data_IF_110355583682
#
_entry.id   IF_110355583682
#
_cell.length_a   1.000
_cell.length_b   1.000
_cell.length_c   1.000
_cell.angle_alpha   90.00
_cell.angle_beta   90.00
_cell.angle_gamma   90.00
#
_symmetry.space_group_name_H-M   'P 1'
#
loop_
_entity.id
_entity.type
_entity.pdbx_description
1 polymer ?
#
# COMPACT_ATOMS: atom_id res chain seq x y z
N UNK A 1 -12.72 22.24 18.59
CA UNK A 1 -12.00 21.23 17.39
C UNK A 1 -10.82 21.68 16.77
N UNK A 2 -9.93 20.63 17.22
CA UNK A 2 -8.99 20.55 16.91
C UNK A 2 -8.45 19.99 15.56
N UNK A 3 -7.58 21.09 14.88
CA UNK A 3 -7.26 21.03 13.61
C UNK A 3 -6.78 19.53 13.28
N UNK A 4 -6.83 18.97 12.71
CA UNK A 4 -6.19 17.69 12.57
C UNK A 4 -5.13 17.55 11.14
N UNK A 5 -4.12 18.06 12.45
CA UNK A 5 -2.80 18.22 11.59
C UNK A 5 -2.23 17.41 10.28
N UNK A 6 -2.42 17.71 9.36
CA UNK A 6 -1.99 17.12 8.61
C UNK A 6 -0.60 16.59 8.38
N UNK A 7 -0.03 15.51 8.66
CA UNK A 7 1.00 15.15 9.40
C UNK A 7 2.14 15.09 8.23
N UNK A 8 2.57 15.48 8.33
CA UNK A 8 3.63 15.78 7.05
C UNK A 8 4.82 14.66 7.13
N UNK A 9 4.93 13.92 5.96
CA UNK A 9 5.34 12.58 6.43
C UNK A 9 7.18 13.17 6.51
N UNK A 10 7.96 12.26 6.83
CA UNK A 10 9.63 12.55 6.82
C UNK A 10 9.79 13.07 5.44
N UNK A 11 10.89 13.70 4.92
CA UNK A 11 11.38 13.89 3.78
C UNK A 11 12.39 12.33 2.75
N UNK A 12 11.92 12.16 2.00
CA UNK A 12 12.55 10.76 1.65
C UNK A 12 14.17 10.52 2.03
N UNK A 13 14.80 11.78 2.20
CA UNK A 13 16.17 11.60 2.65
C UNK A 13 16.52 11.09 4.13
N UNK A 14 15.06 12.02 5.21
CA UNK A 14 15.21 11.26 6.33
C UNK A 14 13.89 10.23 6.38
N UNK A 15 13.55 9.94 5.67
CA UNK A 15 13.18 8.54 5.68
C UNK A 15 13.63 7.11 5.10
N UNK A 16 14.74 7.27 4.43
CA UNK A 16 16.13 6.77 4.47
C UNK A 16 17.04 6.51 5.74
N UNK A 17 17.41 7.28 6.82
CA UNK A 17 17.39 7.74 7.60
C UNK A 17 16.95 6.90 8.93
N UNK A 18 16.09 7.06 9.05
CA UNK A 18 14.58 6.37 9.59
C UNK A 18 14.67 4.58 8.87
N UNK A 19 15.22 4.49 8.14
CA UNK A 19 15.29 3.27 7.70
C UNK A 19 16.86 2.35 8.09
N UNK A 20 17.69 3.35 8.02
CA UNK A 20 18.77 2.56 8.61
C UNK A 20 18.88 2.28 9.66
N UNK A 21 17.90 3.10 11.13
CA UNK A 21 17.78 2.86 12.32
C UNK A 21 16.79 1.54 12.36
N UNK A 22 15.73 1.38 11.40
CA UNK A 22 14.97 0.42 11.62
C UNK A 22 16.08 -0.80 11.31
N UNK A 23 17.08 -1.15 10.30
CA UNK A 23 17.73 -1.92 10.13
C UNK A 23 18.39 -2.66 10.85
N UNK A 24 19.13 -1.44 11.94
CA UNK A 24 19.94 -1.34 13.42
C UNK A 24 18.75 -2.49 14.52
N UNK A 25 17.79 -2.27 14.74
CA UNK A 25 16.88 -2.82 15.23
C UNK A 25 16.95 -4.30 14.91
N UNK A 26 16.46 -4.46 14.06
CA UNK A 26 16.14 -5.60 13.28
C UNK A 26 17.12 -6.62 13.22
N UNK A 27 18.27 -5.90 12.83
CA UNK A 27 20.16 -6.79 12.90
C UNK A 27 20.42 -7.17 14.57
N UNK A 28 20.46 -6.23 15.20
CA UNK A 28 20.57 -6.47 16.45
C UNK A 28 19.84 -6.84 17.64
N UNK A 29 18.56 -6.94 17.74
CA UNK A 29 17.67 -7.09 18.69
C UNK A 29 16.68 -8.40 18.01
N UNK A 30 16.71 -8.81 16.75
CA UNK A 30 15.98 -9.93 16.58
C UNK A 30 16.74 -11.03 15.39
N UNK A 31 18.25 -10.50 15.79
CA UNK A 31 18.77 -11.80 14.87
C UNK A 31 18.35 -12.02 13.54
N UNK A 32 18.29 -10.85 12.39
CA UNK A 32 17.38 -11.13 11.16
C UNK A 32 19.09 -10.95 10.24
N UNK A 33 18.82 -12.40 9.76
CA UNK A 33 20.20 -12.45 8.51
C UNK A 33 20.23 -11.73 7.26
N UNK A 34 19.33 -11.24 6.50
CA UNK A 34 19.49 -10.23 5.67
C UNK A 34 17.89 -9.16 6.17
N UNK A 35 18.33 -7.68 5.78
CA UNK A 35 17.09 -6.31 5.51
C UNK A 35 17.19 -6.04 3.86
N UNK A 36 16.21 -5.73 3.20
CA UNK A 36 15.66 -5.12 2.02
C UNK A 36 15.40 -4.14 2.47
N UNK A 37 15.78 -2.80 2.38
CA UNK A 37 14.95 -1.84 1.80
C UNK A 37 14.38 -2.36 0.38
N UNK A 38 12.85 -1.66 -0.13
CA UNK A 38 12.60 -1.43 -1.37
C UNK A 38 12.05 -0.55 -1.44
N UNK A 39 10.32 -0.60 -2.75
CA UNK A 39 9.32 0.70 -2.38
C UNK A 39 9.83 1.74 -2.93
N UNK A 40 9.11 2.97 -2.21
CA UNK A 40 9.58 3.77 -2.06
C UNK A 40 10.26 4.86 -1.88
N UNK A 41 11.06 4.14 -0.81
CA UNK A 41 12.21 4.96 0.12
C UNK A 41 13.91 4.46 -0.95
N UNK A 42 13.86 3.39 -1.81
CA UNK A 42 14.97 3.31 -2.48
C UNK A 42 14.71 4.06 -4.10
N UNK A 43 14.55 5.23 -4.49
CA UNK A 43 15.01 6.00 -5.45
C UNK A 43 14.37 6.12 -6.64
N UNK A 44 13.21 5.17 -6.61
CA UNK A 44 12.42 4.91 -7.92
C UNK A 44 11.48 5.06 -8.24
N UNK A 45 11.05 5.04 -7.22
CA UNK A 45 9.03 5.41 -7.36
C UNK A 45 8.94 6.67 -6.21
N UNK A 46 8.08 7.82 -6.70
CA UNK A 46 7.65 8.76 -6.00
C UNK A 46 7.60 8.87 -4.59
N UNK A 47 7.74 9.78 -3.88
CA UNK A 47 7.83 10.11 -1.94
C UNK A 47 6.23 11.22 -2.08
N UNK A 48 5.79 10.82 -1.52
CA UNK A 48 4.42 11.67 -0.88
C UNK A 48 3.79 11.26 0.05
N UNK A 49 3.06 12.06 0.36
CA UNK A 49 2.27 11.80 2.16
C UNK A 49 1.49 10.80 2.31
N UNK A 50 1.56 9.71 1.75
CA UNK A 50 0.77 8.24 1.83
C UNK A 50 1.85 6.92 2.36
N UNK A 51 3.13 7.64 1.28
CA UNK A 51 4.67 6.54 1.47
C UNK A 51 4.72 5.74 2.81
N UNK A 52 4.91 4.78 2.88
CA UNK A 52 5.29 3.93 3.92
C UNK A 52 6.89 3.49 3.86
N UNK A 53 7.42 2.96 4.41
CA UNK A 53 8.90 2.25 4.74
C UNK A 53 8.75 1.18 4.54
N UNK A 54 9.00 0.37 3.29
CA UNK A 54 9.18 -0.98 2.99
C UNK A 54 9.88 -1.59 3.40
N UNK A 55 10.30 -2.59 4.15
CA UNK A 55 11.36 -3.18 4.81
C UNK A 55 11.08 -4.64 4.77
N UNK A 56 11.57 -5.60 3.95
CA UNK A 56 11.81 -6.74 3.69
C UNK A 56 13.33 -7.43 4.60
N UNK A 57 12.57 -8.91 4.90
CA UNK A 57 13.50 -9.66 5.89
C UNK A 57 13.59 -11.16 5.93
N UNK A 58 15.27 -11.46 6.23
CA UNK A 58 15.47 -12.99 6.21
C UNK A 58 15.69 -13.65 7.11
N UNK A 59 15.10 -14.17 7.58
CA UNK A 59 15.76 -15.04 9.37
C UNK A 59 14.86 -14.31 10.17
N UNK A 60 13.88 -13.88 10.30
CA UNK A 60 12.42 -13.47 11.06
C UNK A 60 11.70 -14.35 11.75
N UNK A 61 11.68 -14.91 12.93
CA UNK A 61 11.34 -16.05 13.24
C UNK A 61 9.47 -15.27 13.43
N UNK A 62 8.73 -16.29 13.08
CA UNK A 62 7.00 -15.71 13.29
C UNK A 62 6.66 -15.45 14.33
N UNK A 63 7.11 -15.91 15.43
CA UNK A 63 6.99 -15.68 17.34
C UNK A 63 7.58 -14.29 17.53
N UNK A 64 8.58 -13.54 16.56
CA UNK A 64 8.77 -12.19 17.16
C UNK A 64 8.98 -11.44 15.92
N UNK A 65 7.74 -11.68 14.95
CA UNK A 65 7.26 -10.46 14.12
C UNK A 65 6.64 -9.42 14.65
N UNK A 66 5.16 -9.66 15.51
CA UNK A 66 4.97 -8.42 16.18
C UNK A 66 5.66 -7.55 17.30
N UNK A 67 6.50 -8.36 17.88
CA UNK A 67 7.74 -7.55 18.23
C UNK A 67 8.65 -6.73 17.58
N UNK A 68 8.93 -7.45 16.42
CA UNK A 68 10.10 -6.22 15.69
C UNK A 68 8.79 -5.31 15.30
N UNK A 69 7.64 -5.86 14.94
CA UNK A 69 6.67 -3.97 14.13
C UNK A 69 7.07 -3.25 15.15
N UNK A 70 6.44 -3.84 16.38
CA UNK A 70 6.44 -3.01 17.83
C UNK A 70 7.49 -2.57 18.60
N UNK A 71 8.81 -2.67 17.82
CA UNK A 71 10.24 -1.95 18.22
C UNK A 71 10.53 -1.77 16.90
N UNK A 72 10.25 -1.22 15.81
CA UNK A 72 9.85 -0.35 14.67
C UNK A 72 9.39 1.01 14.92
N UNK A 73 7.46 0.77 15.62
CA UNK A 73 6.76 1.53 15.31
C UNK A 73 7.43 3.09 16.65
N UNK A 74 8.31 2.23 17.66
CA UNK A 74 8.94 3.48 18.41
C UNK A 74 10.06 4.31 18.06
N UNK A 75 10.52 4.35 16.85
CA UNK A 75 11.00 4.81 15.97
C UNK A 75 10.65 5.34 14.95
N UNK A 76 9.67 4.96 14.70
CA UNK A 76 9.17 5.38 13.73
C UNK A 76 8.29 6.59 14.16
N UNK A 77 8.26 8.15 13.10
CA UNK A 77 7.55 9.25 13.20
C UNK A 77 6.00 8.94 13.26
N UNK A 78 5.11 9.42 13.97
CA UNK A 78 3.38 9.47 13.77
C UNK A 78 3.00 9.54 12.47
N UNK A 79 3.82 9.58 11.41
CA UNK A 79 3.48 10.44 10.08
C UNK A 79 3.94 8.76 9.28
N UNK A 80 4.64 8.15 9.50
CA UNK A 80 4.79 7.36 8.65
C UNK A 80 4.96 5.99 8.85
N UNK A 81 4.56 4.82 8.55
CA UNK A 81 4.12 3.71 8.25
C UNK A 81 5.45 2.40 8.17
N UNK A 82 5.25 1.47 8.91
CA UNK A 82 6.03 0.48 8.45
C UNK A 82 5.47 -0.76 7.87
N UNK A 83 5.71 -1.74 6.30
CA UNK A 83 5.27 -2.44 6.25
C UNK A 83 6.36 -3.57 5.95
N UNK A 84 6.07 -4.58 7.00
CA UNK A 84 7.25 -5.29 7.46
C UNK A 84 7.07 -6.68 7.06
N UNK A 85 7.55 -7.07 5.72
CA UNK A 85 7.87 -8.62 4.89
C UNK A 85 8.50 -9.43 5.47
N UNK A 86 8.30 -10.56 5.62
CA UNK A 86 9.22 -12.31 5.73
C UNK A 86 9.28 -12.57 4.26
N UNK A 87 10.63 -12.58 3.83
CA UNK A 87 10.55 -13.45 2.50
C UNK A 87 10.58 -14.81 2.20
N UNK A 88 10.76 -15.37 3.86
CA UNK A 88 9.98 -16.84 3.61
C UNK A 88 8.52 -17.09 3.40
N UNK A 89 7.46 -16.04 3.76
CA UNK A 89 6.05 -16.24 3.67
C UNK A 89 5.91 -15.30 2.54
N UNK A 90 6.50 -14.50 1.79
CA UNK A 90 6.03 -13.48 0.65
C UNK A 90 6.30 -14.48 -0.72
N UNK A 91 5.14 -14.31 -1.44
CA UNK A 91 5.54 -14.76 -2.61
C UNK A 91 6.48 -14.99 -3.45
N UNK A 92 7.27 -16.13 -4.13
CA UNK A 92 8.16 -16.55 -5.01
C UNK A 92 8.84 -15.31 -5.51
N UNK A 93 7.95 -14.95 -6.23
CA UNK A 93 8.15 -13.47 -7.58
C UNK A 93 8.49 -12.37 -6.92
N UNK A 94 7.95 -11.83 -5.65
CA UNK A 94 8.06 -10.46 -4.94
C UNK A 94 9.60 -10.95 -3.96
N UNK A 95 9.38 -12.14 -4.08
CA UNK A 95 10.94 -12.91 -2.87
C UNK A 95 12.17 -12.23 -3.66
N UNK A 96 11.86 -12.93 -4.93
CA UNK A 96 12.63 -12.79 -6.13
C UNK A 96 13.10 -11.22 -6.75
N UNK A 97 12.44 -10.80 -6.47
CA UNK A 97 12.39 -8.96 -7.09
C UNK A 97 13.15 -8.53 -5.97
N UNK A 98 12.72 -8.61 -4.89
CA UNK A 98 13.33 -8.07 -3.49
C UNK A 98 14.99 -8.29 -3.70
N UNK A 99 15.18 -10.00 -3.60
CA UNK A 99 16.44 -10.28 -3.21
C UNK A 99 17.90 -10.28 -4.70
N UNK A 100 17.04 -9.82 -5.87
CA UNK A 100 17.67 -9.60 -7.15
C UNK A 100 18.11 -8.21 -7.35
N UNK A 101 17.70 -7.59 -6.07
CA UNK A 101 17.95 -5.74 -5.89
C UNK A 101 18.07 -4.90 -7.23
N UNK A 102 16.88 -5.38 -8.22
CA UNK A 102 17.12 -5.20 -9.56
C UNK A 102 16.98 -3.71 -9.95
N UNK A 103 18.17 -3.09 -10.16
CA UNK A 103 18.11 -1.63 -10.45
C UNK A 103 16.54 -1.69 -11.48
N UNK A 104 15.53 -1.09 -10.70
CA UNK A 104 14.61 -0.37 -11.58
C UNK A 104 14.97 0.23 -13.06
N UNK A 105 14.52 0.44 -14.21
CA UNK A 105 14.84 0.90 -15.02
C UNK A 105 15.28 2.33 -14.45
N UNK A 106 16.34 3.09 -14.92
CA UNK A 106 16.59 4.43 -14.53
C UNK A 106 15.55 5.45 -14.88
N UNK A 107 14.57 5.00 -15.74
CA UNK A 107 13.94 5.83 -16.47
C UNK A 107 12.62 5.40 -15.84
N UNK A 108 12.09 6.81 -15.16
CA UNK A 108 10.89 6.97 -13.86
C UNK A 108 9.52 6.00 -14.64
N UNK A 109 9.18 6.81 -15.99
CA UNK A 109 8.12 6.13 -16.72
C UNK A 109 8.02 4.54 -17.08
N UNK A 110 9.19 3.73 -17.55
CA UNK A 110 9.07 2.67 -17.89
C UNK A 110 9.43 1.86 -16.22
N UNK A 111 9.86 2.34 -15.24
CA UNK A 111 9.72 2.01 -13.48
C UNK A 111 8.43 2.17 -13.30
N UNK A 112 7.28 3.18 -13.68
CA UNK A 112 6.26 3.31 -13.38
C UNK A 112 5.62 2.29 -14.16
N UNK A 113 5.84 2.04 -15.27
CA UNK A 113 4.89 1.15 -16.91
C UNK A 113 5.02 -0.42 -16.06
N UNK A 114 6.06 -0.72 -15.47
CA UNK A 114 6.81 -2.14 -14.91
C UNK A 114 5.84 -2.16 -13.76
N UNK A 115 5.69 -1.57 -12.61
CA UNK A 115 4.82 -1.27 -11.59
C UNK A 115 3.08 -1.74 -11.44
N UNK A 116 3.12 -0.72 -12.26
CA UNK A 116 1.27 -1.28 -12.77
C UNK A 116 1.36 -2.76 -13.75
N UNK A 117 2.35 -3.11 -14.54
CA UNK A 117 2.20 -4.11 -14.31
C UNK A 117 1.93 -5.39 -13.69
N UNK A 118 2.78 -5.20 -12.88
CA UNK A 118 3.18 -6.08 -11.42
C UNK A 118 1.94 -5.88 -10.90
N UNK A 119 0.83 -4.44 -10.49
CA UNK A 119 -0.16 -4.23 -9.73
C UNK A 119 -1.28 -5.17 -10.35
N UNK A 120 -1.57 -4.40 -12.07
CA UNK A 120 -2.55 -5.65 -12.05
C UNK A 120 -2.30 -7.06 -12.55
N UNK A 121 -1.09 -7.75 -12.45
CA UNK A 121 -1.24 -9.14 -11.88
C UNK A 121 -1.71 -9.55 -10.44
N UNK A 122 -1.64 -8.34 -9.68
CA UNK A 122 -1.94 -8.53 -8.42
C UNK A 122 -2.93 -8.87 -8.18
N UNK A 123 -4.15 -7.43 -9.01
CA UNK A 123 -5.37 -7.43 -9.27
C UNK A 123 -6.19 -8.37 -9.83
N UNK A 124 -5.28 -9.33 -10.79
CA UNK A 124 -5.97 -10.89 -11.39
C UNK A 124 -6.17 -11.72 -10.76
N UNK A 125 -5.39 -11.84 -9.80
CA UNK A 125 -4.96 -12.81 -8.53
C UNK A 125 -6.48 -12.49 -7.19
N UNK A 126 -6.25 -11.59 -6.86
CA UNK A 126 -6.85 -10.69 -6.22
C UNK A 126 -8.56 -10.99 -6.51
N UNK A 127 -8.91 -10.92 -7.48
CA UNK A 127 -10.04 -10.97 -7.96
C UNK A 127 -10.55 -12.45 -8.42
N UNK A 128 -9.49 -13.23 -8.84
CA UNK A 128 -9.97 -14.43 -9.16
C UNK A 128 -10.00 -15.60 -7.58
N UNK A 129 -9.24 -14.76 -6.57
CA UNK A 129 -9.39 -15.32 -5.23
C UNK A 129 -10.99 -15.04 -4.28
N UNK A 130 -11.43 -13.78 -4.96
CA UNK A 130 -12.70 -13.22 -4.61
C UNK A 130 -13.93 -14.29 -5.49
N UNK A 131 -13.57 -14.49 -6.62
CA UNK A 131 -14.11 -15.00 -7.37
C UNK A 131 -14.71 -16.65 -6.64
N UNK A 132 -13.27 -17.15 -6.37
CA UNK A 132 -13.61 -18.83 -5.88
C UNK A 132 -14.26 -18.72 -4.64
N UNK A 133 -14.32 -17.56 -3.53
CA UNK A 133 -14.81 -17.70 -2.49
C UNK A 133 -16.42 -17.20 -2.85
N UNK A 134 -16.69 -16.61 -3.35
CA UNK A 134 -17.85 -16.58 -4.00
C UNK A 134 -18.68 -17.35 -4.49
N UNK A 135 -17.85 -18.46 -4.98
CA UNK A 135 -18.35 -19.61 -6.02
C UNK A 135 -18.33 -20.78 -4.76
N UNK A 136 -17.84 -20.78 -3.49
CA UNK A 136 -17.90 -21.88 -2.25
C UNK A 136 -19.00 -20.88 -1.55
N UNK A 137 -19.67 -19.32 -1.27
CA UNK A 137 -20.17 -19.08 -0.40
C UNK A 137 -21.72 -19.37 -0.23
N UNK A 138 -21.75 -19.85 0.99
CA UNK A 138 -23.28 -20.82 1.14
C UNK A 138 -24.31 -19.88 1.15
N UNK A 139 -25.60 -20.52 1.07
CA UNK A 139 -26.91 -19.39 0.79
C UNK A 139 -26.66 -18.66 2.37
N UNK A 140 -26.65 -18.64 2.82
CA UNK A 140 -26.53 -17.81 4.49
C UNK A 140 -25.07 -17.68 5.03
N UNK A 141 -24.16 -16.85 4.07
CA UNK A 141 -23.13 -16.51 4.87
C UNK A 141 -22.86 -16.05 6.60
N UNK A 142 -21.86 -16.75 6.97
CA UNK A 142 -21.72 -15.96 8.40
C UNK A 142 -21.23 -14.84 8.24
N UNK A 143 -20.96 -14.32 9.38
CA UNK A 143 -19.75 -12.64 9.89
C UNK A 143 -18.42 -12.86 9.14
N UNK A 144 -18.05 -14.17 9.91
CA UNK A 144 -16.67 -14.49 8.90
C UNK A 144 -16.77 -14.21 7.78
N UNK A 145 -17.17 -14.98 7.30
CA UNK A 145 -17.13 -15.00 5.43
C UNK A 145 -17.44 -13.77 4.85
N UNK A 146 -18.67 -12.91 5.50
CA UNK A 146 -18.76 -11.51 4.86
C UNK A 146 -17.78 -10.51 4.91
N UNK A 147 -16.95 -10.69 6.26
CA UNK A 147 -15.84 -10.06 6.39
C UNK A 147 -14.94 -10.15 5.89
N UNK A 148 -14.05 -11.23 5.44
CA UNK A 148 -13.09 -12.20 4.61
C UNK A 148 -13.53 -11.40 3.08
N UNK A 149 -15.11 -11.73 2.69
CA UNK A 149 -15.22 -11.34 1.28
C UNK A 149 -14.89 -9.46 0.77
N UNK A 150 -15.50 -9.11 2.09
CA UNK A 150 -15.53 -7.26 2.32
C UNK A 150 -13.76 -6.28 2.26
N UNK A 151 -12.72 -8.01 2.69
CA UNK A 151 -11.64 -7.33 2.99
C UNK A 151 -10.87 -7.67 1.31
N UNK A 152 -11.40 -8.65 0.73
CA UNK A 152 -10.29 -8.96 -0.56
C UNK A 152 -11.13 -7.99 -2.02
N UNK A 153 -12.69 -7.55 -1.49
CA UNK A 153 -12.74 -6.35 -1.70
C UNK A 153 -12.13 -5.39 -2.23
N UNK A 154 -12.27 -4.82 -0.61
CA UNK A 154 -11.21 -3.51 -0.02
C UNK A 154 -9.45 -3.69 -1.09
N UNK A 155 -8.92 -4.70 -0.55
CA UNK A 155 -7.86 -4.79 -1.50
C UNK A 155 -7.85 -4.88 -2.92
N UNK A 156 -8.71 -4.95 -3.78
CA UNK A 156 -9.25 -4.68 -5.35
C UNK A 156 -9.24 -3.11 -5.48
N UNK A 157 -9.97 -2.85 -4.68
CA UNK A 157 -9.93 -1.37 -4.69
C UNK A 157 -9.06 -1.00 -4.74
N UNK A 158 -8.20 -1.09 -3.34
CA UNK A 158 -6.47 -0.26 -3.17
C UNK A 158 -5.83 -0.34 -3.93
N UNK A 159 -5.81 -1.51 -4.73
CA UNK A 159 -4.57 -1.74 -5.90
C UNK A 159 -4.53 -0.71 -7.24
N UNK A 160 -6.01 -0.56 -7.14
CA UNK A 160 -6.65 0.46 -8.61
C UNK A 160 -6.10 1.63 -8.14
N UNK A 161 -6.61 2.16 -6.78
CA UNK A 161 -6.04 3.39 -6.44
C UNK A 161 -4.62 3.48 -6.27
N UNK A 162 -3.50 2.21 -6.11
CA UNK A 162 -2.18 2.80 -5.58
C UNK A 162 -1.87 2.74 -7.59
N UNK A 163 -2.70 1.98 -8.37
CA UNK A 163 -2.09 2.49 -9.80
C UNK A 163 -2.42 3.98 -10.54
N UNK A 164 -3.35 4.73 -9.72
CA UNK A 164 -3.90 6.04 -9.97
C UNK A 164 -3.38 6.67 -9.28
N UNK A 165 -2.42 6.38 -8.63
CA UNK A 165 -1.34 7.14 -7.22
C UNK A 165 -0.20 7.50 -8.41
N UNK A 166 0.46 6.29 -8.44
CA UNK A 166 1.37 6.08 -9.49
C UNK A 166 1.59 7.00 -10.26
N UNK A 167 0.15 6.66 -11.52
CA UNK A 167 0.51 7.75 -12.45
C UNK A 167 0.09 9.21 -12.22
N UNK A 168 -0.66 9.47 -11.06
CA UNK A 168 -1.05 11.23 -10.84
C UNK A 168 0.20 11.90 -10.50
N UNK A 169 1.23 10.96 -9.25
CA UNK A 169 2.44 11.45 -9.17
C UNK A 169 3.46 11.57 -10.56
N UNK A 170 3.71 10.61 -11.13
CA UNK A 170 4.48 10.41 -12.15
C UNK A 170 4.17 11.74 -13.34
N UNK A 171 2.86 11.71 -13.87
CA UNK A 171 2.81 12.83 -15.23
C UNK A 171 2.11 13.44 -14.92
N UNK A 172 0.86 13.37 -14.02
CA UNK A 172 0.19 14.85 -13.04
C UNK A 172 0.39 15.65 -12.36
N UNK A 173 2.37 15.93 -11.41
CA UNK A 173 2.30 16.83 -10.72
C UNK A 173 2.45 16.01 -9.29
N UNK A 174 1.41 15.62 -8.86
CA UNK A 174 1.28 15.07 -7.56
C UNK A 174 -0.59 14.80 -7.47
N UNK A 175 -0.62 14.18 -6.25
CA UNK A 175 -2.03 13.54 -5.79
C UNK A 175 -2.75 14.64 -5.24
N UNK A 176 -4.41 14.86 -5.74
CA UNK A 176 -5.15 16.03 -5.04
C UNK A 176 -5.12 15.66 -3.22
N UNK A 177 -5.53 17.06 -2.99
CA UNK A 177 -5.42 17.08 -1.57
C UNK A 177 -7.12 17.30 -1.24
N UNK A 178 -7.35 17.25 0.54
CA UNK A 178 -8.25 17.09 1.21
C UNK A 178 -9.39 16.08 1.34
N UNK A 179 -9.97 16.08 2.34
CA UNK A 179 -10.98 14.96 2.31
C UNK A 179 -11.83 13.79 1.05
N UNK A 180 -12.06 14.30 0.26
CA UNK A 180 -12.55 13.84 -0.99
C UNK A 180 -11.33 14.17 -2.04
N UNK A 181 -10.20 13.81 -1.72
CA UNK A 181 -9.17 13.34 -2.90
C UNK A 181 -9.00 11.67 -3.44
N UNK A 182 -9.65 10.99 -2.66
CA UNK A 182 -9.67 9.59 -3.25
C UNK A 182 -10.58 9.97 -4.94
N UNK A 183 -11.88 10.27 -4.71
CA UNK A 183 -12.94 10.84 -5.30
C UNK A 183 -12.66 11.63 -6.71
N UNK A 184 -11.50 12.75 -6.61
CA UNK A 184 -10.45 13.54 -7.08
C UNK A 184 -9.63 12.61 -7.75
N UNK A 185 -8.93 12.08 -6.99
CA UNK A 185 -8.11 10.88 -7.87
C UNK A 185 -9.16 9.96 -8.92
N UNK A 186 -9.63 9.30 -9.03
CA UNK A 186 -10.93 8.69 -9.86
C UNK A 186 -10.95 9.70 -10.80
N UNK A 187 -11.64 11.05 -10.68
CA UNK A 187 -11.58 11.91 -11.94
C UNK A 187 -10.29 12.49 -12.64
N UNK A 188 -9.78 12.36 -11.89
CA UNK A 188 -8.45 13.05 -12.51
C UNK A 188 -7.91 11.95 -13.18
N UNK A 189 -8.37 10.78 -13.15
CA UNK A 189 -7.93 9.27 -14.19
C UNK A 189 -8.91 9.30 -15.54
N UNK A 190 -10.11 9.76 -15.46
CA UNK A 190 -11.12 10.13 -16.65
C UNK A 190 -10.94 11.40 -17.57
N UNK A 191 -9.91 11.62 -16.78
CA UNK A 191 -9.48 13.78 -17.48
C UNK A 191 -8.22 13.24 -18.17
N UNK A 192 -8.18 14.18 -19.48
CA UNK A 192 -6.91 14.01 -20.06
C UNK A 192 -6.11 15.07 -19.33
N UNK A 193 -4.71 15.10 -19.80
CA UNK A 193 -4.00 16.57 -19.01
C UNK A 193 -3.37 16.60 -20.10
N UNK A 194 -2.33 17.72 -19.89
CA UNK A 194 -0.87 18.05 -20.75
C UNK A 194 -0.32 17.22 -21.25
N UNK A 195 0.27 16.09 -19.95
CA UNK A 195 1.52 15.09 -20.13
C UNK A 195 0.68 13.91 -20.03
N UNK A 196 -0.64 13.50 -20.69
CA UNK A 196 -0.94 11.89 -20.76
C UNK A 196 -2.27 12.22 -21.32
N UNK A 197 -3.35 11.03 -21.97
CA UNK A 197 -4.26 10.92 -22.32
C UNK A 197 -5.27 10.64 -20.83
N UNK A 198 -6.59 10.52 -20.82
CA UNK A 198 -7.40 9.38 -20.12
C UNK A 198 -7.10 8.32 -20.02
N UNK A 199 -6.91 7.90 -18.81
CA UNK A 199 -6.41 6.62 -18.59
C UNK A 199 -7.60 6.10 -18.25
N UNK A 200 -8.66 5.99 -17.66
CA UNK A 200 -10.18 5.69 -17.96
C UNK A 200 -11.19 6.23 -18.65
N UNK A 201 -11.92 5.47 -18.58
CA UNK A 201 -13.31 5.70 -19.56
C UNK A 201 -14.38 6.15 -18.70
N UNK A 202 -15.57 7.31 -19.15
CA UNK A 202 -16.38 7.34 -18.26
C UNK A 202 -17.28 6.16 -17.71
N UNK A 203 -17.33 4.97 -18.02
CA UNK A 203 -17.72 3.89 -18.44
C UNK A 203 -17.61 3.53 -16.66
N UNK A 204 -15.88 3.11 -17.05
CA UNK A 204 -14.94 2.53 -15.79
C UNK A 204 -14.90 3.52 -14.95
N UNK A 205 -15.03 4.73 -14.80
CA UNK A 205 -14.91 5.81 -13.66
C UNK A 205 -16.20 4.86 -12.52
N UNK A 206 -17.73 5.37 -13.30
CA UNK A 206 -18.68 5.23 -12.66
C UNK A 206 -18.51 3.76 -12.44
N UNK A 207 -18.11 2.50 -13.00
CA UNK A 207 -17.92 1.57 -12.02
C UNK A 207 -17.44 1.61 -11.16
N UNK A 208 -16.08 2.17 -11.11
CA UNK A 208 -14.86 2.04 -10.02
C UNK A 208 -15.32 3.10 -8.60
N UNK A 209 -15.91 3.82 -9.09
CA UNK A 209 -16.69 4.84 -7.88
C UNK A 209 -17.93 3.99 -6.84
N UNK A 210 -18.27 2.77 -7.54
CA UNK A 210 -19.29 2.34 -6.22
C UNK A 210 -18.20 1.47 -5.62
N UNK A 211 -16.65 0.86 -5.96
CA UNK A 211 -16.28 0.35 -4.92
C UNK A 211 -15.21 1.15 -4.33
N UNK A 212 -14.96 2.68 -4.49
CA UNK A 212 -14.72 3.65 -3.92
C UNK A 212 -15.63 3.57 -2.53
N UNK A 213 -16.82 3.36 -2.63
CA UNK A 213 -18.22 4.00 -1.82
C UNK A 213 -18.08 2.90 -1.13
N UNK A 214 -17.76 2.10 -1.74
CA UNK A 214 -17.80 0.12 -0.48
C UNK A 214 -16.72 0.81 0.49
N UNK A 215 -15.52 1.15 0.11
CA UNK A 215 -14.08 0.59 0.81
C UNK A 215 -14.17 1.78 1.63
N UNK A 216 -14.75 3.04 1.56
CA UNK A 216 -15.07 4.26 2.85
C UNK A 216 -15.96 3.74 3.40
N UNK A 217 -17.14 2.91 3.31
CA UNK A 217 -17.74 2.32 4.38
C UNK A 217 -17.60 0.84 4.99
N UNK A 218 -16.60 0.01 4.10
CA UNK A 218 -15.78 -0.82 4.70
C UNK A 218 -15.20 -0.40 6.00
N UNK A 219 -14.13 0.58 5.06
CA UNK A 219 -13.29 1.30 6.36
C UNK A 219 -14.15 1.56 7.86
N UNK A 220 -15.29 2.36 7.79
CA UNK A 220 -16.20 3.14 8.61
C UNK A 220 -16.57 2.09 9.33
N UNK A 221 -17.49 0.60 8.57
CA UNK A 221 -18.01 -0.17 9.45
C UNK A 221 -16.37 -1.59 10.41
N UNK A 222 -16.14 -1.60 9.69
CA UNK A 222 -15.01 -3.03 10.23
C UNK A 222 -13.55 -1.92 10.61
N UNK A 223 -13.14 -0.78 10.30
CA UNK A 223 -11.37 -0.27 10.27
C UNK A 223 -11.90 0.69 11.61
N UNK A 224 -12.53 0.38 12.81
CA UNK A 224 -12.51 1.58 14.32
C UNK A 224 -11.32 1.35 14.30
N UNK A 225 -10.72 2.45 14.41
CA UNK A 225 -9.61 3.13 14.45
C UNK A 225 -8.79 2.06 15.72
N UNK A 226 -7.54 1.61 16.04
CA UNK A 226 -7.24 0.79 17.05
C UNK A 226 -7.00 2.47 18.14
N UNK A 227 -7.33 3.55 18.10
CA UNK A 227 -6.57 4.50 18.65
C UNK A 227 -7.88 5.00 19.68
N UNK A 228 -9.21 4.15 20.28
CA UNK A 228 -10.44 4.70 20.68
C UNK A 228 -10.64 3.58 21.93
N UNK A 229 -9.80 2.53 21.97
CA UNK A 229 -10.21 1.53 23.25
C UNK A 229 -8.88 1.00 23.95
N UNK A 230 -7.95 2.29 24.19
CA UNK A 230 -6.65 2.16 25.01
C UNK A 230 -6.74 3.34 26.32
N UNK A 231 -7.71 4.20 26.23
CA UNK A 231 -7.39 5.38 27.48
C UNK A 231 -8.92 4.51 28.31
N UNK A 232 -9.04 3.87 29.37
CA UNK A 232 -9.57 4.31 31.04
C UNK A 232 -9.18 5.43 31.58
#
# INVERSE_FOLDING_TARGET
>A
MEVDDEKKIPSRTEAFRIAEDCVKVLTEQFGVKKVYLFGSVTGVSPWHNRSDLDIAVEGLALQDYFRALSALDKILPPSLEVDLITLEDALPEIAKRIRGGTKMAENPIEAMKQRIADELQSLERVAAQLQQLLAQMPESPTFVELRATGSILHDFYSGIERIFERIAVTLDGGLPEGERWHQLLLQQMEEETKGRPAVIDSELSTRLLEYLKFRHRFRNIYGNDSSSFLFD
#
